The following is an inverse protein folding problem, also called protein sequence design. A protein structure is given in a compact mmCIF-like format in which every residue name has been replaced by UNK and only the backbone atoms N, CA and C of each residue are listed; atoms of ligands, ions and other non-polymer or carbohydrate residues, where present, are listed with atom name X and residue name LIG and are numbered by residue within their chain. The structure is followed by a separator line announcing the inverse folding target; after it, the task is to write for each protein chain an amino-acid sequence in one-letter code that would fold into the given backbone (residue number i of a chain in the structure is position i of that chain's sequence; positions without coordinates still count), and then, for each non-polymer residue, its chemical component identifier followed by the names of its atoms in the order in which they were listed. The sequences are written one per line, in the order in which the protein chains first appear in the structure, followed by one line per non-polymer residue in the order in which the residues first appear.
data_IF_029575014528
#
_entry.id   IF_029575014528
#
_cell.length_a   1.000
_cell.length_b   1.000
_cell.length_c   1.000
_cell.angle_alpha   90.00
_cell.angle_beta   90.00
_cell.angle_gamma   90.00
#
_symmetry.space_group_name_H-M   'P 1'
#
loop_
_entity.id
_entity.type
_entity.pdbx_description
1 polymer ?
#
# COMPACT_ATOMS: atom_id res chain seq x y z
N UNK A 1 -19.74 37.44 -65.75
CA UNK A 1 -18.12 36.86 -65.24
C UNK A 1 -17.69 37.38 -64.04
N UNK A 2 -18.64 37.73 -62.69
CA UNK A 2 -18.10 38.38 -61.60
C UNK A 2 -18.60 37.37 -60.13
N UNK A 3 -19.35 36.04 -60.41
CA UNK A 3 -19.59 34.99 -59.49
C UNK A 3 -19.06 33.96 -59.34
N UNK A 4 -18.12 33.74 -60.30
CA UNK A 4 -17.71 32.63 -60.01
C UNK A 4 -15.86 32.23 -59.62
N UNK A 5 -15.29 33.56 -59.35
CA UNK A 5 -14.39 33.74 -58.70
C UNK A 5 -14.67 34.01 -57.33
N UNK A 6 -15.65 34.21 -56.56
CA UNK A 6 -15.49 34.56 -55.19
C UNK A 6 -15.56 32.65 -54.52
N UNK A 7 -16.32 31.75 -55.18
CA UNK A 7 -16.66 30.46 -54.64
C UNK A 7 -15.23 29.99 -54.28
N UNK A 8 -14.30 29.95 -55.61
CA UNK A 8 -13.11 29.28 -55.46
C UNK A 8 -11.84 29.23 -54.41
N UNK A 9 -12.22 31.48 -54.20
CA UNK A 9 -11.25 31.44 -53.56
C UNK A 9 -12.00 31.06 -51.26
N UNK A 10 -13.31 31.15 -51.37
CA UNK A 10 -13.85 30.30 -50.08
C UNK A 10 -13.50 29.37 -49.51
N UNK A 11 -13.42 28.11 -50.86
CA UNK A 11 -13.11 26.93 -50.33
C UNK A 11 -11.77 26.41 -50.42
N UNK A 12 -10.77 27.71 -51.01
CA UNK A 12 -9.36 27.39 -50.86
C UNK A 12 -9.00 27.87 -49.09
N UNK A 13 -9.28 29.10 -48.91
CA UNK A 13 -9.63 29.46 -47.99
C UNK A 13 -9.69 28.39 -46.62
N UNK A 14 -11.13 28.12 -46.70
CA UNK A 14 -11.40 26.80 -45.97
C UNK A 14 -10.79 25.39 -45.56
N UNK A 15 -10.16 24.80 -46.99
CA UNK A 15 -8.95 23.83 -46.96
C UNK A 15 -7.77 23.96 -46.05
N UNK A 16 -7.23 25.44 -45.91
CA UNK A 16 -6.03 25.58 -45.43
C UNK A 16 -6.66 25.91 -43.77
N UNK A 17 -7.80 26.46 -43.43
CA UNK A 17 -8.21 26.57 -41.98
C UNK A 17 -8.61 24.90 -41.70
N UNK A 18 -8.68 23.57 -42.33
CA UNK A 18 -9.25 22.12 -41.68
C UNK A 18 -7.72 21.68 -41.78
N UNK A 19 -6.75 22.35 -42.47
CA UNK A 19 -5.22 21.50 -42.31
C UNK A 19 -4.59 22.05 -41.23
N UNK A 20 -4.89 23.19 -40.32
CA UNK A 20 -4.29 24.11 -39.32
C UNK A 20 -4.94 23.26 -38.05
N UNK A 21 -5.56 22.67 -37.87
CA UNK A 21 -6.75 22.73 -36.92
C UNK A 21 -6.63 20.74 -36.55
N UNK A 22 -5.65 19.95 -37.16
CA UNK A 22 -5.27 19.06 -37.05
C UNK A 22 -4.10 18.61 -37.00
N UNK A 23 -3.77 19.36 -35.48
CA UNK A 23 -2.63 19.01 -34.76
C UNK A 23 -2.85 18.76 -33.41
N UNK A 24 -2.69 17.43 -32.74
CA UNK A 24 -3.19 16.95 -31.62
C UNK A 24 -4.36 16.57 -31.08
N UNK A 25 -5.64 15.72 -31.49
CA UNK A 25 -6.31 15.50 -31.11
C UNK A 25 -6.34 13.83 -30.11
N UNK A 26 -4.65 13.27 -30.39
CA UNK A 26 -4.43 12.79 -29.50
C UNK A 26 -3.61 12.51 -27.99
N UNK A 27 -3.42 13.62 -27.57
CA UNK A 27 -2.51 13.85 -26.53
C UNK A 27 -3.70 14.04 -25.08
N UNK A 28 -3.78 13.21 -24.77
CA UNK A 28 -4.57 13.23 -23.48
C UNK A 28 -4.14 14.29 -22.65
N UNK A 29 -4.37 15.79 -22.70
CA UNK A 29 -4.20 16.72 -21.50
C UNK A 29 -3.92 16.14 -20.03
N UNK A 30 -2.57 16.01 -19.63
CA UNK A 30 -2.29 15.50 -17.92
C UNK A 30 -2.26 16.49 -17.10
N UNK A 31 -3.45 16.35 -16.56
CA UNK A 31 -3.94 17.19 -15.54
C UNK A 31 -2.28 17.87 -14.45
N UNK A 32 -1.95 18.82 -15.03
CA UNK A 32 -0.41 19.22 -14.48
C UNK A 32 -0.79 19.62 -12.86
N UNK A 33 -0.64 19.10 -11.47
CA UNK A 33 -1.07 19.49 -10.79
C UNK A 33 -0.06 20.72 -9.86
N UNK A 34 -0.83 21.79 -9.50
CA UNK A 34 0.28 22.83 -9.05
C UNK A 34 0.84 22.65 -7.86
N UNK A 35 0.85 21.43 -7.43
CA UNK A 35 1.43 21.15 -5.77
C UNK A 35 2.91 21.01 -5.94
N UNK A 36 3.23 21.64 -5.24
CA UNK A 36 5.64 21.87 -4.88
C UNK A 36 6.31 20.63 -4.35
N UNK A 37 5.66 19.59 -4.71
CA UNK A 37 6.19 17.92 -4.32
C UNK A 37 7.04 17.86 -5.94
N UNK A 38 8.70 18.03 -5.45
CA UNK A 38 9.81 17.72 -6.34
C UNK A 38 9.75 16.22 -6.68
N UNK A 39 9.44 15.49 -7.65
CA UNK A 39 9.50 13.94 -7.85
C UNK A 39 10.99 13.61 -7.16
N UNK A 40 10.78 12.33 -6.27
CA UNK A 40 12.23 12.12 -5.24
C UNK A 40 12.74 11.00 -6.44
N UNK A 41 14.29 11.56 -6.52
CA UNK A 41 15.21 11.30 -7.56
C UNK A 41 15.79 10.10 -7.60
N UNK A 42 16.86 9.42 -8.23
CA UNK A 42 18.24 8.68 -7.94
C UNK A 42 18.90 8.88 -7.02
N UNK A 43 19.45 10.23 -6.77
CA UNK A 43 19.76 10.43 -5.06
C UNK A 43 18.80 9.69 -3.99
N UNK A 44 17.57 10.06 -4.13
CA UNK A 44 17.38 9.57 -2.76
C UNK A 44 17.55 7.93 -2.91
N UNK A 45 17.46 7.23 -3.63
CA UNK A 45 17.81 5.78 -3.77
C UNK A 45 19.23 5.48 -3.22
N UNK A 46 19.99 6.00 -3.75
CA UNK A 46 21.84 6.04 -3.70
C UNK A 46 21.64 6.16 -2.14
N UNK A 47 20.91 7.13 -1.45
CA UNK A 47 21.12 7.87 -0.06
C UNK A 47 20.59 6.57 0.80
N UNK A 48 19.73 6.32 0.53
CA UNK A 48 18.83 4.87 1.06
C UNK A 48 20.04 3.65 1.13
N UNK A 49 20.49 3.66 0.27
CA UNK A 49 21.68 2.63 0.15
C UNK A 49 22.71 2.84 1.31
N UNK A 50 23.35 4.20 0.99
CA UNK A 50 24.47 4.58 1.76
C UNK A 50 24.22 4.70 3.73
N UNK A 51 22.65 4.84 3.82
CA UNK A 51 22.07 4.49 5.14
C UNK A 51 22.11 3.18 5.61
N UNK A 52 21.44 2.29 5.32
CA UNK A 52 21.62 1.02 4.79
C UNK A 52 22.96 0.37 5.09
N UNK A 53 23.60 0.76 4.44
CA UNK A 53 25.64 0.20 4.59
C UNK A 53 26.16 0.91 5.93
N UNK A 54 26.00 1.95 6.08
CA UNK A 54 25.87 2.45 7.12
C UNK A 54 25.01 2.06 8.40
N UNK A 55 24.17 1.39 8.90
CA UNK A 55 23.65 0.82 9.59
C UNK A 55 24.07 -0.97 9.87
N UNK A 56 24.62 -1.44 8.83
CA UNK A 56 24.91 -2.62 8.78
C UNK A 56 26.38 -2.77 9.68
N UNK A 57 27.25 -1.52 9.65
CA UNK A 57 28.14 -1.54 10.25
C UNK A 57 27.83 -1.23 11.47
N UNK A 58 26.98 -0.43 12.20
CA UNK A 58 26.66 0.52 13.77
C UNK A 58 26.18 -0.16 14.71
N UNK A 59 25.36 -1.36 14.18
CA UNK A 59 24.26 -2.59 14.49
C UNK A 59 25.10 -3.59 14.43
N UNK A 60 24.55 -4.44 15.57
CA UNK A 60 24.87 -5.77 15.50
C UNK A 60 23.46 -6.81 15.13
N UNK A 61 22.91 -6.43 15.05
CA UNK A 61 21.54 -7.30 14.43
C UNK A 61 21.06 -6.60 13.45
N UNK A 62 20.36 -7.34 12.29
CA UNK A 62 19.61 -7.70 11.45
C UNK A 62 18.50 -8.14 11.04
N UNK A 63 17.07 -7.43 11.49
CA UNK A 63 16.33 -8.80 11.25
C UNK A 63 15.59 -7.93 10.03
N UNK A 64 14.79 -8.86 9.52
CA UNK A 64 13.52 -9.09 8.54
C UNK A 64 12.43 -8.99 8.54
N UNK A 65 11.44 -8.32 8.97
CA UNK A 65 10.15 -8.08 9.51
C UNK A 65 9.28 -8.07 7.82
N UNK A 66 8.29 -8.98 8.32
CA UNK A 66 7.07 -8.71 7.46
C UNK A 66 5.45 -7.69 7.76
N UNK A 67 4.82 -7.71 7.57
CA UNK A 67 3.56 -6.60 8.39
C UNK A 67 2.80 -6.59 7.14
N UNK A 68 1.58 -7.34 8.15
CA UNK A 68 0.47 -7.40 7.30
C UNK A 68 -0.95 -6.20 7.99
N UNK A 69 -1.88 -5.39 7.07
CA UNK A 69 -2.49 -4.70 6.94
C UNK A 69 -1.64 -2.99 7.28
N UNK A 70 -0.29 -2.71 7.04
CA UNK A 70 0.55 -1.56 7.26
C UNK A 70 -0.82 -0.32 6.98
N UNK A 71 -0.01 0.43 8.01
CA UNK A 71 -0.35 1.90 9.12
C UNK A 71 0.77 2.74 9.14
N UNK A 72 0.92 4.05 8.06
CA UNK A 72 1.99 4.75 8.86
C UNK A 72 1.61 5.05 9.70
N UNK A 73 0.77 5.30 10.70
CA UNK A 73 0.49 5.49 12.48
C UNK A 73 1.17 4.99 12.91
N UNK A 74 1.00 3.53 12.78
CA UNK A 74 0.83 2.35 13.85
C UNK A 74 2.40 2.13 13.79
N UNK A 75 3.34 2.50 12.43
CA UNK A 75 4.68 2.55 12.13
C UNK A 75 5.40 3.43 13.19
N UNK A 76 4.75 4.68 12.82
CA UNK A 76 5.45 5.62 13.95
C UNK A 76 5.69 5.39 15.25
N UNK A 77 4.35 4.86 15.26
CA UNK A 77 4.18 4.46 17.32
C UNK A 77 5.42 3.33 17.08
N UNK A 78 5.52 2.19 16.86
CA UNK A 78 7.01 1.49 16.68
C UNK A 78 8.16 2.18 16.76
N UNK A 79 8.32 3.18 16.23
CA UNK A 79 9.53 3.87 15.86
C UNK A 79 9.80 4.64 16.86
N UNK A 80 8.66 5.60 17.59
CA UNK A 80 8.64 5.96 18.47
C UNK A 80 8.88 5.04 19.84
N UNK A 81 8.54 4.04 20.13
CA UNK A 81 8.98 2.80 20.96
C UNK A 81 10.19 2.47 21.00
N UNK A 82 10.87 2.22 19.65
CA UNK A 82 12.13 1.74 19.39
C UNK A 82 13.04 3.27 18.52
N UNK A 83 13.62 4.03 19.51
CA UNK A 83 14.04 5.18 18.99
C UNK A 83 15.62 4.78 18.70
N UNK A 84 15.98 3.65 19.42
CA UNK A 84 17.81 3.11 19.32
C UNK A 84 18.07 2.23 18.15
N UNK A 85 16.43 1.34 17.85
CA UNK A 85 16.71 1.11 16.75
C UNK A 85 16.49 1.65 15.14
N UNK A 86 16.34 1.51 13.77
CA UNK A 86 16.32 1.82 12.72
C UNK A 86 15.14 0.84 12.15
N UNK A 87 14.39 2.00 11.32
CA UNK A 87 13.45 0.88 10.49
C UNK A 87 13.37 1.34 9.05
N UNK A 88 13.70 0.61 7.77
CA UNK A 88 13.97 0.77 6.80
C UNK A 88 12.68 0.15 5.87
N UNK A 89 12.12 0.77 5.17
CA UNK A 89 10.74 0.85 4.18
C UNK A 89 10.77 1.24 3.15
N UNK A 90 11.44 0.65 2.10
CA UNK A 90 11.76 1.41 0.78
C UNK A 90 11.40 0.09 -0.27
N UNK A 91 11.48 -0.02 -1.58
CA UNK A 91 11.33 -0.84 -2.68
C UNK A 91 12.66 -1.88 -2.54
N UNK A 92 12.36 -3.16 -2.43
CA UNK A 92 12.93 -4.29 -1.99
C UNK A 92 13.72 -4.37 -2.76
N UNK A 93 13.40 -4.10 -3.69
CA UNK A 93 14.71 -4.19 -4.93
C UNK A 93 16.14 -3.25 -4.61
N UNK A 94 15.56 -1.93 -4.02
CA UNK A 94 16.65 -1.32 -3.74
C UNK A 94 17.95 -1.48 -2.61
N UNK A 95 16.88 -2.37 -1.76
CA UNK A 95 17.36 -2.68 -0.17
C UNK A 95 18.48 -4.31 -0.41
N UNK A 96 17.71 -5.07 -1.59
CA UNK A 96 18.28 -6.13 -2.17
C UNK A 96 19.91 -5.68 -2.43
N UNK A 97 19.97 -4.61 -3.27
CA UNK A 97 21.21 -4.02 -3.73
C UNK A 97 22.12 -3.88 -2.26
N UNK A 98 22.01 -2.61 -1.58
CA UNK A 98 22.44 -2.45 -0.62
C UNK A 98 23.13 -3.50 0.32
N UNK A 99 22.13 -4.98 0.50
CA UNK A 99 22.34 -5.97 1.12
C UNK A 99 23.32 -7.08 0.54
N UNK A 100 23.07 -7.03 -1.02
CA UNK A 100 23.91 -7.79 -1.65
C UNK A 100 22.68 -8.72 -2.60
N UNK A 101 22.48 -9.35 -3.35
CA UNK A 101 21.71 -10.22 -4.14
C UNK A 101 22.31 -11.49 -4.07
N UNK A 102 23.80 -11.62 -4.11
CA UNK A 102 24.23 -13.07 -4.07
C UNK A 102 25.59 -12.89 -3.65
N UNK A 103 26.74 -14.13 -3.34
CA UNK A 103 27.73 -14.27 -2.41
C UNK A 103 29.07 -13.49 -3.27
N UNK A 104 28.73 -12.87 -4.40
CA UNK A 104 29.96 -12.14 -5.01
C UNK A 104 30.11 -11.27 -4.85
N UNK A 105 28.55 -10.16 -4.62
CA UNK A 105 28.17 -8.89 -4.47
C UNK A 105 27.14 -8.38 -2.92
N UNK A 106 27.81 -9.46 -2.12
CA UNK A 106 27.37 -9.14 -0.69
C UNK A 106 28.18 -8.14 0.48
N UNK A 107 27.89 -7.12 1.10
CA UNK A 107 28.31 -6.50 1.40
C UNK A 107 29.42 -6.65 2.89
N UNK A 108 28.79 -7.63 3.38
CA UNK A 108 29.17 -8.86 4.52
C UNK A 108 28.71 -10.48 4.35
N UNK A 109 29.93 -10.99 5.13
CA UNK A 109 29.30 -12.65 5.04
C UNK A 109 27.80 -13.25 5.10
N UNK A 110 27.40 -13.87 4.32
CA UNK A 110 26.24 -14.39 4.83
C UNK A 110 25.22 -13.74 4.51
N UNK A 111 24.89 -12.04 4.60
CA UNK A 111 24.15 -11.16 4.65
C UNK A 111 22.78 -11.18 3.10
N UNK A 112 23.46 -12.16 2.26
CA UNK A 112 23.06 -12.19 0.71
C UNK A 112 21.69 -13.37 1.24
N UNK A 113 22.08 -14.05 2.20
CA UNK A 113 20.85 -14.90 2.63
C UNK A 113 19.77 -14.00 2.91
N UNK A 114 19.86 -12.89 3.63
CA UNK A 114 18.89 -11.92 4.20
C UNK A 114 17.93 -11.14 3.02
N UNK A 115 18.59 -11.01 1.90
CA UNK A 115 18.06 -10.50 0.64
C UNK A 115 16.99 -11.09 0.29
N UNK A 116 17.38 -12.71 0.47
CA UNK A 116 16.19 -13.55 -0.36
C UNK A 116 14.64 -13.25 0.63
N UNK A 117 14.95 -12.76 1.46
CA UNK A 117 13.00 -12.98 2.00
C UNK A 117 12.80 -11.36 2.13
N UNK A 118 13.00 -10.48 1.10
CA UNK A 118 13.02 -9.35 0.88
C UNK A 118 11.71 -9.23 -0.27
N UNK A 119 10.62 -9.82 -0.23
CA UNK A 119 9.39 -10.05 -0.80
C UNK A 119 8.45 -9.60 -0.07
N UNK A 120 7.33 -8.89 -0.71
CA UNK A 120 6.04 -8.63 -0.23
C UNK A 120 6.29 -7.25 0.54
N UNK A 121 5.34 -6.79 1.18
CA UNK A 121 5.65 -6.40 2.57
C UNK A 121 6.28 -6.20 3.66
N UNK A 122 7.15 -6.05 3.69
CA UNK A 122 8.64 -6.35 4.38
C UNK A 122 9.58 -5.34 4.52
N UNK A 123 10.12 -4.67 5.26
CA UNK A 123 10.88 -4.11 6.10
C UNK A 123 12.30 -4.71 6.77
N UNK A 124 13.37 -4.00 6.84
CA UNK A 124 14.61 -4.47 7.62
C UNK A 124 14.77 -3.47 8.95
N UNK A 125 15.18 -4.25 9.96
CA UNK A 125 15.08 -3.51 11.21
C UNK A 125 16.30 -3.86 11.95
N UNK A 126 17.30 -2.56 12.13
CA UNK A 126 18.69 -2.62 12.56
C UNK A 126 18.37 -2.73 14.28
N UNK A 127 18.92 -3.07 14.97
CA UNK A 127 18.97 -2.89 16.47
C UNK A 127 20.15 -3.63 16.91
N UNK A 128 20.75 -2.98 18.58
CA UNK A 128 21.74 -3.80 19.34
C UNK A 128 21.22 -5.07 20.20
N UNK A 129 19.39 -4.93 20.16
CA UNK A 129 18.75 -5.69 20.97
C UNK A 129 18.72 -6.86 20.53
N UNK A 130 18.78 -8.29 21.81
CA UNK A 130 18.58 -9.45 21.45
C UNK A 130 17.43 -10.30 20.58
N UNK A 131 17.56 -11.01 19.97
CA UNK A 131 16.57 -11.99 19.42
C UNK A 131 15.04 -12.21 20.09
N UNK A 132 15.50 -12.38 21.51
CA UNK A 132 14.22 -12.65 22.60
C UNK A 132 13.16 -11.47 22.62
N UNK A 133 14.04 -10.39 22.87
CA UNK A 133 13.34 -9.46 23.32
C UNK A 133 12.52 -8.55 21.91
N UNK A 134 12.99 -9.13 21.17
CA UNK A 134 12.73 -8.52 19.66
C UNK A 134 11.18 -9.19 19.19
N UNK A 135 11.83 -10.71 19.73
CA UNK A 135 10.49 -11.49 19.07
C UNK A 135 9.36 -11.52 20.66
N UNK A 136 9.30 -10.94 21.42
CA UNK A 136 8.58 -11.11 22.37
C UNK A 136 7.49 -9.13 21.97
N UNK A 137 8.52 -8.08 21.74
CA UNK A 137 7.59 -7.51 21.53
C UNK A 137 7.06 -7.01 20.29
N UNK A 138 7.19 -7.74 19.48
CA UNK A 138 6.79 -7.80 18.01
C UNK A 138 5.40 -8.93 18.07
N UNK A 139 5.32 -10.20 18.70
CA UNK A 139 4.47 -10.88 19.13
C UNK A 139 3.57 -10.02 20.24
N UNK A 140 3.86 -9.46 21.07
CA UNK A 140 2.81 -8.57 21.58
C UNK A 140 1.85 -7.60 21.19
N UNK A 141 2.76 -6.62 20.20
CA UNK A 141 2.49 -5.66 19.74
C UNK A 141 1.33 -5.96 18.04
N UNK A 142 0.27 -5.66 19.05
CA UNK A 142 -1.21 -6.52 18.14
C UNK A 142 -2.23 -4.99 18.37
N UNK A 143 -2.92 -4.33 16.86
CA UNK A 143 -3.58 -3.15 17.22
C UNK A 143 -4.68 -3.89 16.26
N UNK A 144 -5.77 -3.40 16.15
CA UNK A 144 -6.96 -3.80 15.18
C UNK A 144 -7.34 -2.16 14.20
N UNK A 145 -7.63 -2.51 12.98
CA UNK A 145 -7.72 -1.42 12.48
C UNK A 145 -9.16 -1.53 11.59
N UNK A 146 -9.66 -0.38 10.45
CA UNK A 146 -10.79 -1.19 9.86
C UNK A 146 -10.14 -1.21 8.57
N UNK A 147 -11.02 -2.33 8.43
CA UNK A 147 -10.56 -3.08 6.79
C UNK A 147 -10.76 -2.07 5.49
N UNK A 148 -9.68 -2.91 4.80
CA UNK A 148 -10.31 -2.14 3.68
C UNK A 148 -10.50 -2.76 2.60
N UNK A 149 -10.85 -2.18 1.02
CA UNK A 149 -11.06 -3.16 -0.10
C UNK A 149 -9.99 -4.02 -0.39
N UNK A 150 -10.47 -5.63 -0.66
CA UNK A 150 -8.87 -6.31 -0.88
C UNK A 150 -8.97 -7.47 0.33
N UNK A 151 -9.00 -6.46 1.58
CA UNK A 151 -8.95 -7.73 2.93
C UNK A 151 -10.02 -8.79 2.63
N UNK A 152 -9.70 -9.80 3.64
CA UNK A 152 -10.95 -10.84 4.01
C UNK A 152 -11.45 -10.37 5.36
N UNK A 153 -12.34 -10.55 5.47
CA UNK A 153 -13.54 -10.17 6.77
C UNK A 153 -13.13 -11.25 7.02
N UNK A 154 -12.49 -11.32 8.77
CA UNK A 154 -12.46 -12.07 9.96
C UNK A 154 -13.88 -12.40 10.49
N UNK A 155 -15.07 -12.11 10.10
CA UNK A 155 -16.41 -12.74 10.88
C UNK A 155 -17.32 -12.28 9.61
N UNK A 156 -18.37 -13.05 9.77
CA UNK A 156 -19.73 -12.19 9.01
C UNK A 156 -20.25 -11.47 9.60
N UNK A 157 -20.56 -10.93 9.13
CA UNK A 157 -21.64 -8.94 9.56
C UNK A 157 -23.09 -8.93 8.79
N UNK A 158 -24.41 -9.17 9.73
CA UNK A 158 -25.48 -8.57 9.29
C UNK A 158 -25.71 -7.61 9.57
N UNK A 159 -26.81 -6.87 9.42
CA UNK A 159 -27.35 -5.37 9.64
C UNK A 159 -28.55 -5.78 9.93
N UNK A 160 -29.30 -5.99 11.43
CA UNK A 160 -30.93 -5.93 12.10
C UNK A 160 -31.55 -5.01 10.85
N UNK A 161 -32.56 -5.15 10.57
CA UNK A 161 -33.69 -4.20 10.21
C UNK A 161 -34.29 -3.48 11.75
N UNK A 162 -33.94 -1.89 10.98
CA UNK A 162 -34.44 -0.91 12.38
C UNK A 162 -33.86 0.11 12.07
N UNK A 163 -34.12 1.43 13.18
CA UNK A 163 -33.36 2.92 12.85
C UNK A 163 -32.30 2.62 13.31
N UNK A 164 -31.11 3.35 12.39
CA UNK A 164 -29.98 3.70 12.70
C UNK A 164 -29.63 4.74 12.71
N UNK A 165 -29.88 5.32 14.27
CA UNK A 165 -29.84 6.54 14.89
C UNK A 165 -28.79 7.29 15.59
N UNK A 166 -27.35 5.88 14.87
CA UNK A 166 -26.28 6.24 15.24
C UNK A 166 -25.44 7.39 13.68
N UNK A 167 -26.25 7.58 12.54
CA UNK A 167 -26.09 8.34 11.54
C UNK A 167 -27.32 9.21 11.56
N UNK A 168 -26.98 10.78 11.13
CA UNK A 168 -27.50 12.04 10.70
C UNK A 168 -28.38 11.62 9.52
N UNK A 169 -29.18 11.84 9.04
CA UNK A 169 -30.33 12.10 8.31
C UNK A 169 -29.64 12.72 6.93
N UNK A 170 -28.35 13.48 6.90
CA UNK A 170 -27.69 13.75 5.65
C UNK A 170 -27.19 12.55 5.26
N UNK A 171 -26.92 11.41 5.93
CA UNK A 171 -25.77 10.68 5.42
C UNK A 171 -26.95 9.46 4.97
N UNK A 172 -27.51 9.58 4.74
CA UNK A 172 -28.67 8.32 4.22
C UNK A 172 -28.43 8.11 2.60
N UNK A 173 -28.37 9.29 1.47
CA UNK A 173 -28.36 9.36 0.54
C UNK A 173 -26.83 8.43 0.45
N UNK A 174 -25.80 8.54 1.25
CA UNK A 174 -24.51 7.43 1.27
C UNK A 174 -24.70 6.47 1.55
N UNK A 175 -25.30 6.06 2.25
CA UNK A 175 -25.87 4.96 3.05
C UNK A 175 -26.75 4.27 1.89
N UNK A 176 -27.36 4.52 0.97
CA UNK A 176 -27.75 4.21 -0.18
C UNK A 176 -26.75 3.63 -1.13
N UNK A 177 -26.18 4.82 -1.59
CA UNK A 177 -25.12 4.64 -2.63
C UNK A 177 -24.42 3.62 -2.26
N UNK A 178 -23.91 2.66 -0.40
CA UNK A 178 -23.19 1.87 -0.62
C UNK A 178 -23.60 0.50 -0.51
N UNK A 179 -25.36 0.76 -1.20
CA UNK A 179 -26.06 -0.64 -1.18
C UNK A 179 -26.93 -1.20 -0.10
N UNK A 180 -26.91 0.06 1.22
CA UNK A 180 -27.71 -0.60 1.81
C UNK A 180 -29.03 -0.19 1.87
N UNK A 181 -30.20 -0.67 1.78
CA UNK A 181 -31.92 -0.61 1.45
C UNK A 181 -32.32 0.25 2.97
N UNK A 182 -31.90 1.55 2.91
CA UNK A 182 -32.31 2.18 4.07
C UNK A 182 -33.57 3.76 3.07
N UNK A 183 -34.41 3.86 4.40
CA UNK A 183 -34.93 5.34 3.95
C UNK A 183 -35.01 5.82 5.43
N UNK A 184 -35.43 7.54 4.84
CA UNK A 184 -36.16 8.32 5.87
C UNK A 184 -37.71 8.01 6.41
N UNK A 185 -37.57 7.43 7.60
CA UNK A 185 -38.93 7.08 9.05
C UNK A 185 -38.89 8.56 9.75
N UNK A 186 -39.86 9.65 9.15
CA UNK A 186 -39.59 10.30 10.70
C UNK A 186 -38.58 11.49 11.10
N UNK A 187 -37.32 11.46 9.90
CA UNK A 187 -36.25 12.34 10.21
C UNK A 187 -35.29 11.24 10.55
N UNK A 188 -35.55 9.85 10.52
CA UNK A 188 -34.71 8.99 10.79
C UNK A 188 -34.46 7.88 9.97
N UNK A 189 -32.76 8.09 9.94
CA UNK A 189 -32.39 6.76 8.60
C UNK A 189 -32.49 5.40 9.22
N UNK A 190 -33.59 4.86 8.24
CA UNK A 190 -34.00 3.17 9.17
C UNK A 190 -33.88 2.10 7.76
N UNK A 191 -32.91 1.20 7.92
CA UNK A 191 -33.16 -0.36 7.39
C UNK A 191 -33.88 -0.92 7.18
N UNK A 192 -35.10 -1.03 6.10
CA UNK A 192 -36.00 -1.34 5.46
C UNK A 192 -36.13 -3.03 5.85
N UNK A 193 -35.12 -4.03 5.38
CA UNK A 193 -34.80 -5.31 5.94
C UNK A 193 -33.33 -5.34 6.46
N UNK A 194 -32.97 -6.35 6.41
CA UNK A 194 -31.95 -7.74 7.22
C UNK A 194 -30.95 -7.07 5.76
N UNK A 195 -29.71 -7.44 6.33
CA UNK A 195 -28.65 -6.67 5.02
C UNK A 195 -26.96 -7.33 5.18
N UNK A 196 -26.87 -8.63 4.89
CA UNK A 196 -25.75 -9.30 4.98
C UNK A 196 -24.84 -7.94 3.93
N UNK A 197 -23.79 -8.48 5.02
CA UNK A 197 -22.31 -6.94 4.59
C UNK A 197 -21.50 -8.03 4.19
N UNK A 198 -20.99 -8.84 5.23
CA UNK A 198 -20.03 -9.89 4.57
C UNK A 198 -20.32 -11.31 5.23
N UNK A 199 -19.53 -11.96 4.51
CA UNK A 199 -19.20 -13.88 5.25
C UNK A 199 -17.94 -13.84 5.84
N UNK A 200 -17.79 -14.13 6.63
CA UNK A 200 -16.36 -14.59 6.82
C UNK A 200 -15.44 -15.21 6.02
N UNK A 201 -14.17 -14.74 5.75
CA UNK A 201 -13.74 -15.41 4.72
C UNK A 201 -13.41 -14.49 3.36
N UNK A 202 -14.63 -13.96 3.19
CA UNK A 202 -15.07 -13.38 2.04
C UNK A 202 -14.22 -11.89 1.97
N UNK A 203 -13.61 -11.48 0.13
CA UNK A 203 -12.62 -10.68 -0.10
C UNK A 203 -13.69 -9.21 -0.02
N UNK A 204 -13.64 -8.17 0.76
CA UNK A 204 -14.05 -7.21 1.02
C UNK A 204 -14.35 -6.28 -0.31
N UNK A 205 -15.25 -5.97 -0.97
CA UNK A 205 -15.42 -4.51 -1.94
C UNK A 205 -15.36 -3.30 -0.93
N UNK A 206 -14.98 -2.26 -1.82
CA UNK A 206 -14.91 -0.79 -1.34
C UNK A 206 -16.16 -0.65 -0.50
N UNK A 207 -17.14 -0.61 -1.09
CA UNK A 207 -18.82 -0.72 0.09
C UNK A 207 -18.84 -1.25 1.07
N UNK A 208 -18.32 -2.21 1.29
CA UNK A 208 -18.12 -3.37 2.54
C UNK A 208 -17.33 -2.91 3.52
N UNK A 209 -15.95 -2.07 2.65
CA UNK A 209 -15.21 -1.66 3.73
C UNK A 209 -15.68 -0.31 4.41
N UNK A 210 -16.10 0.32 3.60
CA UNK A 210 -16.84 1.62 3.78
C UNK A 210 -18.18 1.20 4.83
N UNK A 211 -18.89 0.64 4.71
CA UNK A 211 -19.98 0.61 5.87
C UNK A 211 -19.31 -0.08 7.26
N UNK A 212 -18.42 -1.34 6.90
CA UNK A 212 -17.47 -1.59 8.03
C UNK A 212 -16.99 -0.52 9.08
N UNK A 213 -15.92 0.62 8.58
CA UNK A 213 -15.75 2.12 9.05
C UNK A 213 -16.79 2.73 9.46
N UNK A 214 -18.46 2.96 8.65
CA UNK A 214 -19.45 4.03 9.41
C UNK A 214 -19.57 3.11 10.62
N UNK A 215 -19.79 1.66 10.86
CA UNK A 215 -20.64 0.83 11.80
C UNK A 215 -19.30 1.00 13.08
N UNK A 216 -17.96 1.42 13.22
CA UNK A 216 -16.91 1.57 13.90
C UNK A 216 -16.57 0.11 13.64
N UNK A 217 -16.36 -1.06 13.06
CA UNK A 217 -16.43 -2.13 13.07
C UNK A 217 -14.64 -2.40 12.33
N UNK A 218 -13.75 -2.72 13.22
CA UNK A 218 -12.53 -3.39 12.99
C UNK A 218 -12.48 -4.46 12.59
N UNK A 219 -12.04 -5.08 11.73
CA UNK A 219 -12.03 -6.49 11.09
C UNK A 219 -10.41 -6.53 10.49
N UNK A 220 -9.44 -5.85 10.34
CA UNK A 220 -7.77 -5.84 9.91
C UNK A 220 -7.21 -5.63 10.89
N UNK A 221 -6.46 -6.96 11.43
CA UNK A 221 -5.10 -6.89 12.62
C UNK A 221 -4.14 -6.52 11.97
N UNK A 222 -3.26 -5.25 12.26
CA UNK A 222 -1.89 -4.94 12.38
C UNK A 222 -1.30 -6.11 13.25
N UNK A 223 -0.18 -6.75 12.30
CA UNK A 223 0.59 -7.47 13.15
C UNK A 223 2.08 -7.62 12.55
N UNK A 224 3.06 -7.44 13.27
CA UNK A 224 4.68 -7.92 12.42
C UNK A 224 4.90 -8.93 12.85
N UNK A 225 5.69 -9.71 11.81
CA UNK A 225 6.00 -11.01 11.88
C UNK A 225 7.98 -11.09 11.42
N UNK A 226 8.77 -11.48 12.30
CA UNK A 226 9.87 -11.38 12.03
C UNK A 226 10.10 -12.90 11.40
N UNK A 227 10.71 -12.70 10.22
CA UNK A 227 11.02 -13.31 9.39
C UNK A 227 12.29 -14.32 9.53
N UNK A 228 13.44 -13.42 9.54
CA UNK A 228 14.93 -13.86 9.62
C UNK A 228 15.88 -12.79 10.10
N UNK A 229 16.49 -13.71 10.68
CA UNK A 229 17.67 -12.44 11.64
C UNK A 229 19.52 -12.83 11.00
N UNK A 230 20.00 -11.53 11.00
CA UNK A 230 21.48 -12.26 10.70
C UNK A 230 22.23 -10.85 11.75
N UNK A 231 23.51 -11.45 12.63
CA UNK A 231 24.18 -11.33 13.09
C UNK A 231 26.05 -10.75 12.38
N UNK A 232 25.99 -9.58 12.68
CA UNK A 232 27.31 -9.09 12.18
C UNK A 232 28.60 -9.18 12.88
N UNK A 233 28.35 -9.71 14.29
CA UNK A 233 29.66 -10.28 14.71
C UNK A 233 30.34 -11.82 14.53
N UNK A 234 29.33 -12.65 14.55
CA UNK A 234 29.40 -13.65 14.01
C UNK A 234 28.96 -14.27 12.35
N UNK A 235 28.44 -13.43 11.48
CA UNK A 235 28.08 -13.45 10.31
C UNK A 235 26.92 -14.83 10.08
N UNK A 236 26.43 -14.89 11.44
CA UNK A 236 25.66 -16.21 10.89
C UNK A 236 23.61 -15.70 10.60
N UNK A 237 23.26 -16.73 10.12
CA UNK A 237 22.25 -16.08 9.50
C UNK A 237 21.04 -17.41 10.02
N UNK A 238 19.96 -16.67 11.10
CA UNK A 238 19.42 -17.83 11.67
C UNK A 238 17.21 -17.10 10.53
N UNK A 239 16.85 -18.49 10.46
CA UNK A 239 15.13 -18.02 10.00
C UNK A 239 14.58 -18.31 11.36
N UNK A 240 13.51 -17.61 11.22
CA UNK A 240 12.91 -17.20 12.41
C UNK A 240 11.39 -17.33 11.68
N UNK A 241 10.60 -17.12 10.81
CA UNK A 241 9.36 -17.90 10.20
C UNK A 241 9.65 -19.22 10.13
N UNK A 242 8.60 -20.04 10.79
CA UNK A 242 8.08 -20.95 10.29
C UNK A 242 7.13 -21.23 8.42
N UNK A 243 7.01 -21.88 8.08
CA UNK A 243 6.73 -22.09 6.78
C UNK A 243 5.58 -21.94 6.64
N UNK A 244 4.76 -21.00 6.72
CA UNK A 244 3.26 -20.60 6.34
C UNK A 244 3.62 -20.27 5.01
N UNK A 245 3.37 -21.26 4.19
CA UNK A 245 3.44 -21.22 2.88
C UNK A 245 2.34 -19.75 2.10
N UNK A 246 3.31 -18.74 1.68
CA UNK A 246 2.82 -18.04 1.26
C UNK A 246 2.27 -17.93 -0.28
N UNK A 247 1.30 -18.07 -0.38
CA UNK A 247 0.20 -18.00 -1.88
C UNK A 247 1.16 -17.46 -2.58
N UNK A 248 1.59 -17.54 -3.67
CA UNK A 248 2.43 -16.82 -4.81
C UNK A 248 1.79 -15.96 -5.73
N UNK A 249 1.59 -14.57 -5.45
CA UNK A 249 1.38 -13.98 -6.85
C UNK A 249 2.45 -13.37 -7.27
N UNK A 250 3.08 -14.35 -8.17
CA UNK A 250 3.90 -14.03 -9.13
C UNK A 250 2.72 -13.37 -10.40
N UNK A 251 2.53 -12.23 -10.59
CA UNK A 251 2.65 -11.82 -12.19
C UNK A 251 3.82 -11.63 -12.69
N UNK A 252 4.22 -11.84 -13.90
CA UNK A 252 5.23 -11.55 -14.80
C UNK A 252 5.37 -10.08 -15.17
N UNK A 253 6.11 -9.08 -14.82
CA UNK A 253 5.83 -8.05 -16.15
C UNK A 253 7.72 -8.06 -16.79
N UNK A 254 8.27 -9.12 -17.18
CA UNK A 254 9.33 -8.82 -18.28
C UNK A 254 8.34 -8.62 -19.91
N UNK A 255 8.90 -7.02 -19.76
CA UNK A 255 10.07 -6.84 -20.73
C UNK A 255 9.12 -5.65 -21.57
N UNK A 256 9.98 -4.31 -21.86
CA UNK A 256 10.06 -3.98 -22.75
C UNK A 256 11.83 -3.25 -22.89
N UNK A 257 12.33 -3.61 -23.47
CA UNK A 257 13.81 -2.74 -23.69
C UNK A 257 13.26 -2.15 -25.07
N UNK A 258 14.01 -0.60 -25.65
CA UNK A 258 13.58 0.37 -26.35
C UNK A 258 14.27 1.46 -25.92
#
# INVERSE_FOLDING_TARGET
MKSILSIVWINALLEVAIHYYSICRGCIASRVSLTKTAKKGLETKQNLIEELRKCVDMYKHLFIFSVANMRNNKLKDIRTAWKHSRFFFGKNKVMMIAIGKGSTSEYKDNLHKVSRFLRGEVGVLFTNKTKEEVQEYFSQFKEMDFARAGNKAGMALTLDEGPLEQFPHSMEPQLRQLGLPTALKKGVVTLLKDHEVCKDGDTLTPEQARILKLFGIEMAEFRVQIQCMWNSETSDFEKLAEEEAMQENDEEEGNESG
#
